data_IF_889144496973
#
_entry.id   IF_889144496973
#
_cell.length_a   1.000
_cell.length_b   1.000
_cell.length_c   1.000
_cell.angle_alpha   90.00
_cell.angle_beta   90.00
_cell.angle_gamma   90.00
#
_symmetry.space_group_name_H-M   'P 1'
#
loop_
_entity.id
_entity.type
_entity.pdbx_description
1 polymer ?
#
# COMPACT_ATOMS: atom_id res chain seq x y z
N UNK A 1 4.38 54.76 -50.52
CA UNK A 1 5.28 54.61 -49.38
C UNK A 1 4.36 53.50 -48.69
N UNK A 2 4.94 51.92 -48.12
CA UNK A 2 4.19 50.88 -47.42
C UNK A 2 4.72 51.01 -46.06
N UNK A 3 3.94 51.93 -45.57
CA UNK A 3 4.56 51.58 -43.72
C UNK A 3 4.51 49.77 -43.45
N UNK A 4 6.17 50.15 -42.78
CA UNK A 4 6.22 48.83 -42.36
C UNK A 4 5.84 48.67 -41.29
N UNK A 5 4.86 47.90 -40.55
CA UNK A 5 4.77 47.68 -38.99
C UNK A 5 5.43 46.49 -38.64
N UNK A 6 6.55 47.61 -37.32
CA UNK A 6 6.78 46.63 -36.78
C UNK A 6 6.18 45.95 -35.36
N UNK A 7 6.00 44.92 -35.53
CA UNK A 7 5.54 44.32 -34.12
C UNK A 7 6.60 43.80 -33.29
N UNK A 8 6.36 44.45 -32.20
CA UNK A 8 7.48 44.70 -30.46
C UNK A 8 6.90 43.14 -29.84
N UNK A 9 7.74 42.49 -28.81
CA UNK A 9 7.46 41.25 -28.40
C UNK A 9 7.45 41.72 -26.64
N UNK A 10 6.67 41.23 -26.00
CA UNK A 10 6.30 41.39 -24.75
C UNK A 10 7.68 40.54 -23.95
N UNK A 11 7.72 40.82 -22.71
CA UNK A 11 8.68 40.26 -21.70
C UNK A 11 7.82 39.15 -22.00
N UNK A 12 6.68 38.65 -21.65
CA UNK A 12 6.25 37.75 -21.24
C UNK A 12 6.53 36.52 -22.30
N UNK A 13 6.73 36.68 -23.48
CA UNK A 13 7.35 36.02 -25.01
C UNK A 13 8.73 35.53 -24.71
N UNK A 14 9.51 36.01 -24.26
CA UNK A 14 11.42 35.60 -23.74
C UNK A 14 10.81 34.95 -22.44
N UNK A 15 9.51 34.20 -21.66
CA UNK A 15 9.49 32.92 -21.36
C UNK A 15 9.57 31.86 -21.88
N UNK A 16 9.74 31.17 -22.07
CA UNK A 16 9.27 30.24 -22.17
C UNK A 16 7.92 29.41 -21.62
N UNK A 17 6.78 29.45 -21.87
CA UNK A 17 5.64 28.74 -21.20
C UNK A 17 5.97 27.67 -20.64
N UNK A 18 6.27 27.57 -19.07
CA UNK A 18 5.87 26.64 -18.09
C UNK A 18 4.52 26.57 -18.67
N UNK A 19 4.28 25.49 -19.25
CA UNK A 19 3.43 24.47 -20.09
C UNK A 19 4.40 23.88 -18.74
N UNK A 20 4.22 24.01 -17.48
CA UNK A 20 3.88 22.09 -17.11
C UNK A 20 3.04 21.51 -18.13
N UNK A 21 3.37 20.78 -18.91
CA UNK A 21 3.21 18.90 -19.39
C UNK A 21 2.41 18.77 -17.51
N UNK A 22 1.30 19.03 -18.09
CA UNK A 22 0.91 17.81 -17.40
C UNK A 22 0.94 16.56 -18.58
N UNK A 23 2.27 16.45 -18.30
CA UNK A 23 3.05 14.95 -18.10
C UNK A 23 1.46 14.53 -17.26
N UNK A 24 0.79 13.64 -18.78
CA UNK A 24 0.47 12.65 -17.77
C UNK A 24 1.08 11.77 -16.83
N UNK A 25 1.10 12.70 -15.41
CA UNK A 25 2.12 11.85 -14.27
C UNK A 25 1.37 10.41 -14.52
N UNK A 26 2.56 9.72 -14.94
CA UNK A 26 1.87 8.44 -14.69
C UNK A 26 1.33 7.86 -13.37
N UNK A 27 0.18 7.96 -12.89
CA UNK A 27 -0.33 8.02 -11.56
C UNK A 27 0.47 7.26 -10.68
N UNK A 28 1.22 7.58 -10.12
CA UNK A 28 1.81 6.81 -9.35
C UNK A 28 0.93 6.24 -8.29
N UNK A 29 1.35 4.91 -8.43
CA UNK A 29 0.04 3.80 -8.34
C UNK A 29 0.52 3.89 -6.76
N UNK A 30 -0.28 4.44 -5.70
CA UNK A 30 0.11 4.55 -4.24
C UNK A 30 -0.15 2.94 -4.01
N UNK A 31 0.62 2.28 -4.22
CA UNK A 31 0.50 0.83 -3.63
C UNK A 31 0.21 0.76 -2.21
N UNK A 32 -0.73 1.16 -1.85
CA UNK A 32 -0.91 0.65 -0.25
C UNK A 32 -0.53 -0.18 0.05
N UNK A 33 0.21 -0.72 1.06
CA UNK A 33 0.87 -1.96 1.72
C UNK A 33 0.67 -2.10 3.14
N UNK A 34 0.36 -3.11 3.99
CA UNK A 34 0.61 -3.36 5.19
C UNK A 34 1.45 -4.98 5.37
N UNK A 35 1.47 -5.34 6.53
CA UNK A 35 1.88 -7.33 6.69
C UNK A 35 1.26 -7.56 8.04
N UNK A 36 1.42 -9.18 8.21
CA UNK A 36 1.13 -9.50 9.14
C UNK A 36 2.20 -9.69 10.08
N UNK A 37 1.57 -9.50 11.31
CA UNK A 37 2.91 -9.61 12.24
C UNK A 37 2.26 -11.26 12.82
N UNK A 38 3.55 -11.76 13.52
CA UNK A 38 4.03 -13.51 14.15
C UNK A 38 2.76 -13.37 14.81
N UNK A 39 1.94 -12.57 15.58
CA UNK A 39 0.60 -12.55 16.73
C UNK A 39 -0.66 -12.97 15.47
N UNK A 40 -0.67 -12.66 14.41
CA UNK A 40 -2.20 -13.09 13.66
C UNK A 40 -2.36 -11.66 13.60
N UNK A 41 -1.86 -10.13 13.70
CA UNK A 41 -2.53 -9.14 13.58
C UNK A 41 -2.36 -8.85 12.52
N UNK A 42 -2.94 -7.76 11.25
CA UNK A 42 -2.80 -7.12 10.80
C UNK A 42 -2.17 -5.80 10.83
N UNK A 43 -1.17 -5.59 10.07
CA UNK A 43 -0.29 -4.44 10.90
C UNK A 43 -0.61 -3.29 9.52
N UNK A 44 -1.37 -1.77 9.28
CA UNK A 44 -1.70 -0.91 8.80
C UNK A 44 -0.91 -0.11 9.24
N UNK A 45 0.68 0.40 8.56
CA UNK A 45 1.22 1.16 8.70
C UNK A 45 0.60 3.20 8.54
N UNK A 46 1.01 4.05 9.47
CA UNK A 46 0.40 4.88 9.81
C UNK A 46 0.03 6.19 8.40
N UNK A 47 1.15 5.86 7.32
CA UNK A 47 1.30 6.25 5.74
C UNK A 47 0.45 5.75 5.16
N UNK A 48 0.06 4.29 5.41
CA UNK A 48 -1.21 3.73 4.56
C UNK A 48 -2.25 4.21 4.83
N UNK A 49 -2.76 4.36 5.75
CA UNK A 49 -4.09 4.95 6.96
C UNK A 49 -4.20 6.09 6.25
N UNK A 50 -2.98 7.03 6.30
CA UNK A 50 -3.23 8.34 6.08
C UNK A 50 -3.62 8.38 4.89
N UNK A 51 -2.95 8.12 3.84
CA UNK A 51 -3.27 7.61 2.36
C UNK A 51 -4.77 7.36 2.27
N UNK A 52 -5.16 6.40 3.03
CA UNK A 52 -6.75 5.50 2.78
C UNK A 52 -7.77 6.67 3.33
N UNK A 53 -7.03 7.68 3.62
CA UNK A 53 -8.16 8.99 4.56
C UNK A 53 -8.93 8.36 5.26
N UNK A 54 -9.61 7.10 5.37
CA UNK A 54 -10.38 6.49 6.68
C UNK A 54 -10.07 6.64 8.06
N UNK A 55 -11.16 7.21 9.11
CA UNK A 55 -10.86 6.76 9.95
C UNK A 55 -11.12 5.73 10.97
N UNK A 56 -9.86 4.93 11.15
CA UNK A 56 -9.53 3.35 11.65
C UNK A 56 -10.03 3.08 13.10
N UNK A 57 -9.93 4.69 13.74
CA UNK A 57 -10.64 4.33 15.00
C UNK A 57 -11.44 4.44 15.82
N UNK A 58 -12.67 4.96 14.71
CA UNK A 58 -13.97 5.33 14.99
C UNK A 58 -14.62 4.46 14.19
N UNK A 59 -14.26 4.10 13.17
CA UNK A 59 -14.78 2.90 12.44
C UNK A 59 -14.44 1.28 13.04
N UNK A 60 -15.72 0.79 12.68
CA UNK A 60 -15.63 -1.18 12.49
C UNK A 60 -15.76 -1.40 11.72
N UNK A 61 -14.90 -2.24 11.52
CA UNK A 61 -15.04 -3.28 10.05
C UNK A 61 -15.44 -4.49 9.83
N UNK A 62 -16.16 -5.24 8.89
CA UNK A 62 -16.69 -6.45 8.94
C UNK A 62 -15.35 -7.42 7.81
N UNK A 63 -14.91 -8.07 8.22
CA UNK A 63 -13.59 -8.87 8.10
C UNK A 63 -14.76 -10.34 7.26
N UNK A 64 -14.04 -10.21 5.65
CA UNK A 64 -14.59 -11.31 4.99
C UNK A 64 -13.67 -11.86 3.82
N UNK A 65 -14.02 -13.00 3.84
CA UNK A 65 -13.23 -13.90 2.66
C UNK A 65 -13.82 -13.81 1.23
N UNK A 66 -13.73 -14.35 0.55
CA UNK A 66 -14.07 -14.52 -0.54
C UNK A 66 -14.83 -16.38 -0.55
N UNK A 67 -15.86 -16.17 -0.40
CA UNK A 67 -16.98 -17.63 -0.64
C UNK A 67 -16.24 -18.59 -1.46
N UNK A 68 -16.46 -19.77 -1.30
CA UNK A 68 -15.76 -20.98 -2.05
C UNK A 68 -14.53 -21.16 -1.45
N UNK A 69 -13.80 -20.54 -1.33
CA UNK A 69 -11.86 -20.86 -1.53
C UNK A 69 -11.57 -21.33 0.12
N UNK A 70 -10.70 -22.15 0.45
CA UNK A 70 -10.14 -23.08 1.09
C UNK A 70 -8.86 -22.30 1.59
N UNK A 71 -8.58 -21.17 1.00
CA UNK A 71 -7.27 -20.24 1.44
C UNK A 71 -7.47 -18.67 1.03
N UNK A 72 -7.25 -17.96 2.20
CA UNK A 72 -7.39 -16.57 1.77
C UNK A 72 -6.24 -15.98 1.30
N UNK A 73 -6.65 -15.93 -0.26
CA UNK A 73 -5.60 -14.83 -1.35
C UNK A 73 -5.82 -13.42 -1.20
N UNK A 74 -7.28 -13.38 -0.75
CA UNK A 74 -8.20 -12.15 -0.17
C UNK A 74 -8.44 -11.96 0.61
N UNK A 75 -8.48 -10.93 1.92
CA UNK A 75 -9.46 -10.62 2.73
C UNK A 75 -9.97 -9.20 2.42
N UNK A 76 -11.43 -8.89 2.83
CA UNK A 76 -11.86 -7.77 2.24
C UNK A 76 -12.44 -7.08 3.88
N UNK A 77 -12.37 -6.11 3.86
CA UNK A 77 -12.87 -5.10 5.23
C UNK A 77 -13.94 -4.13 4.55
N UNK A 78 -15.03 -4.28 5.40
CA UNK A 78 -16.34 -3.45 4.61
C UNK A 78 -16.33 -2.57 6.44
N UNK A 79 -16.36 -1.16 6.03
CA UNK A 79 -16.67 -0.27 6.91
C UNK A 79 -18.29 -0.90 7.62
N UNK A 80 -18.53 -1.16 8.80
CA UNK A 80 -19.95 -1.35 9.34
C UNK A 80 -20.11 0.15 10.45
N UNK A 81 -21.47 0.49 9.95
CA UNK A 81 -21.89 0.95 11.37
C UNK A 81 -21.94 0.08 12.47
N UNK A 82 -21.91 1.28 13.62
CA UNK A 82 -21.86 0.97 15.58
C UNK A 82 -22.99 0.08 15.36
N UNK A 83 -24.26 -0.76 14.74
CA UNK A 83 -25.01 -1.67 15.46
C UNK A 83 -24.95 -2.54 14.62
N UNK A 84 -23.79 -3.36 14.18
CA UNK A 84 -23.90 -4.63 13.60
C UNK A 84 -23.09 -5.87 14.59
N UNK A 85 -23.70 -6.67 14.46
CA UNK A 85 -22.70 -8.53 14.85
C UNK A 85 -21.88 -8.72 14.38
N UNK A 86 -20.43 -9.23 14.46
CA UNK A 86 -19.68 -9.34 13.72
C UNK A 86 -18.59 -8.47 13.27
N UNK A 87 -18.46 -7.60 14.25
CA UNK A 87 -17.35 -6.02 13.68
C UNK A 87 -16.49 -6.43 14.33
N UNK A 88 -15.07 -6.17 13.88
CA UNK A 88 -14.12 -5.99 14.27
C UNK A 88 -13.51 -4.08 14.51
N UNK A 89 -12.56 -4.02 15.85
CA UNK A 89 -12.26 -2.48 15.62
C UNK A 89 -10.81 -2.78 16.06
N UNK A 90 -10.38 -1.41 14.91
CA UNK A 90 -8.63 -1.47 14.80
C UNK A 90 -8.03 -0.91 16.24
N UNK A 91 -7.13 -1.59 16.72
CA UNK A 91 -6.67 -0.75 17.72
C UNK A 91 -5.30 0.16 17.34
N UNK A 92 -5.08 1.36 17.41
CA UNK A 92 -3.91 2.57 17.37
C UNK A 92 -2.80 1.72 18.19
N UNK A 93 -1.71 1.20 17.27
CA UNK A 93 -0.62 1.62 17.93
C UNK A 93 0.84 2.27 17.21
N UNK A 94 1.64 2.71 17.90
CA UNK A 94 2.27 4.28 18.13
C UNK A 94 2.46 4.60 16.78
N UNK A 95 2.85 3.90 15.43
CA UNK A 95 2.89 4.49 14.15
C UNK A 95 2.09 3.70 13.14
N UNK A 96 0.99 3.01 13.49
CA UNK A 96 0.47 1.88 12.84
C UNK A 96 -0.67 1.55 13.58
N UNK A 97 -2.02 1.45 12.50
CA UNK A 97 -3.01 0.92 13.24
C UNK A 97 -3.25 -0.83 13.02
N UNK A 98 -3.48 -1.83 13.97
CA UNK A 98 -3.31 -3.13 14.53
C UNK A 98 -4.93 -3.94 14.06
N UNK A 99 -5.43 -4.86 13.42
CA UNK A 99 -6.66 -5.77 13.81
C UNK A 99 -6.23 -6.89 14.19
N UNK A 100 -6.55 -7.11 15.25
CA UNK A 100 -6.38 -8.74 15.66
C UNK A 100 -7.29 -9.91 14.94
N UNK A 101 -6.84 -10.95 14.45
CA UNK A 101 -7.69 -11.89 13.64
C UNK A 101 -6.18 -13.01 13.71
N UNK A 102 -5.90 -13.73 15.10
CA UNK A 102 -5.30 -15.02 14.82
C UNK A 102 -6.18 -16.10 14.16
N UNK A 103 -6.70 -16.18 14.69
CA UNK A 103 -7.62 -17.30 14.39
C UNK A 103 -8.01 -17.58 13.11
N UNK A 104 -9.43 -16.37 12.74
CA UNK A 104 -9.24 -16.30 11.10
C UNK A 104 -8.15 -16.24 10.29
N UNK A 105 -6.75 -15.71 10.28
CA UNK A 105 -5.92 -15.84 9.57
C UNK A 105 -5.21 -17.74 9.60
N UNK A 106 -5.06 -18.39 11.00
CA UNK A 106 -4.90 -19.82 10.93
C UNK A 106 -6.30 -20.45 10.01
N UNK A 107 -7.51 -20.42 10.65
CA UNK A 107 -8.33 -20.81 9.61
C UNK A 107 -8.30 -20.96 8.08
N UNK A 108 -8.10 -19.63 7.99
CA UNK A 108 -7.85 -19.16 6.37
C UNK A 108 -6.54 -20.08 5.54
N UNK A 109 -5.69 -20.53 6.36
CA UNK A 109 -4.53 -21.24 5.88
C UNK A 109 -3.16 -20.32 6.03
N UNK A 110 -3.11 -19.46 6.41
CA UNK A 110 -2.10 -18.07 6.63
C UNK A 110 -1.17 -18.31 7.73
N UNK A 111 0.26 -19.24 7.39
CA UNK A 111 0.78 -19.64 8.50
C UNK A 111 1.77 -18.26 8.97
N UNK A 112 1.37 -17.49 9.48
CA UNK A 112 1.98 -16.46 9.74
C UNK A 112 2.93 -16.24 11.09
N UNK A 113 2.91 -17.36 11.83
CA UNK A 113 4.34 -18.09 12.86
C UNK A 113 5.58 -18.79 12.37
N UNK A 114 5.16 -19.18 11.00
CA UNK A 114 6.50 -19.42 10.21
C UNK A 114 7.02 -18.98 8.96
N UNK A 115 5.94 -17.99 8.02
CA UNK A 115 6.30 -17.19 7.12
C UNK A 115 6.10 -15.74 7.36
N UNK A 116 6.62 -15.13 6.46
CA UNK A 116 6.05 -13.37 6.50
C UNK A 116 5.01 -13.00 5.77
N UNK A 117 4.16 -12.46 5.85
CA UNK A 117 3.18 -11.78 4.71
C UNK A 117 3.30 -10.33 4.87
N UNK A 118 2.68 -10.04 3.65
CA UNK A 118 2.82 -8.83 3.20
C UNK A 118 1.24 -8.72 2.57
N UNK A 119 0.55 -7.39 2.77
CA UNK A 119 -0.80 -7.57 1.98
C UNK A 119 -0.86 -6.34 0.92
N UNK A 120 -1.58 -5.82 0.00
CA UNK A 120 -1.71 -5.15 -1.08
C UNK A 120 -3.04 -4.30 -0.57
N UNK A 121 -3.23 -2.78 -0.26
CA UNK A 121 -4.95 -3.15 -0.20
C UNK A 121 -5.18 -2.37 -1.11
N UNK A 122 -6.40 -2.71 -1.97
CA UNK A 122 -7.06 -1.57 -2.84
C UNK A 122 -8.57 -1.65 -2.41
N UNK A 123 -9.02 0.00 -2.97
CA UNK A 123 -9.95 0.63 -2.33
C UNK A 123 -10.82 -0.04 -3.88
N UNK A 124 -12.22 -0.42 -2.84
CA UNK A 124 -13.38 -0.67 -4.17
C UNK A 124 -14.99 -0.55 -3.16
N UNK A 125 -15.91 -0.23 -4.11
CA UNK A 125 -17.45 0.30 -4.20
C UNK A 125 -17.55 -0.86 -3.63
N UNK A 126 -18.31 -0.63 -2.51
CA UNK A 126 -19.40 -2.09 -2.02
C UNK A 126 -20.29 -1.91 -1.02
N UNK A 127 -21.65 -1.86 -1.75
CA UNK A 127 -23.30 -1.78 -0.52
C UNK A 127 -22.93 -0.27 -1.07
N UNK A 128 -22.36 0.81 -1.54
CA UNK A 128 -22.47 1.89 -1.36
C UNK A 128 -21.69 2.82 -0.51
N UNK A 129 -20.64 1.84 0.23
CA UNK A 129 -19.44 2.54 0.67
C UNK A 129 -18.32 1.90 0.82
N UNK A 130 -16.64 2.47 1.04
CA UNK A 130 -15.67 2.44 0.91
C UNK A 130 -15.38 1.06 1.72
N UNK A 131 -15.16 0.07 0.72
CA UNK A 131 -14.37 -1.31 1.36
C UNK A 131 -13.24 -1.25 0.66
N UNK A 132 -12.10 -2.37 1.18
CA UNK A 132 -10.70 -2.51 1.17
C UNK A 132 -10.62 -4.03 0.97
N UNK A 133 -10.15 -4.39 -0.27
CA UNK A 133 -9.52 -5.98 -0.44
C UNK A 133 -7.73 -5.80 -0.32
N UNK A 134 -7.56 -6.88 0.38
CA UNK A 134 -6.39 -7.15 1.25
C UNK A 134 -5.96 -7.88 0.82
N UNK A 135 -5.00 -8.02 -0.35
CA UNK A 135 -4.92 -9.07 -1.32
C UNK A 135 -3.33 -9.39 -0.47
N UNK A 136 -3.18 -10.97 -0.13
CA UNK A 136 -2.28 -11.27 0.65
C UNK A 136 -1.35 -12.05 -0.65
N UNK A 137 0.30 -12.07 0.21
CA UNK A 137 1.44 -12.22 -0.41
C UNK A 137 2.27 -12.80 0.31
N UNK A 138 2.70 -13.73 0.59
CA UNK A 138 4.00 -14.39 1.33
C UNK A 138 4.81 -13.66 0.67
N UNK A 139 5.29 -12.81 1.81
CA UNK A 139 6.67 -12.26 1.08
C UNK A 139 7.90 -13.61 0.98
N UNK A 140 8.20 -14.45 0.44
CA UNK A 140 9.32 -14.90 0.11
C UNK A 140 10.09 -14.22 -0.06
N UNK A 141 11.25 -14.60 0.76
CA UNK A 141 12.26 -13.91 0.92
C UNK A 141 12.97 -13.81 -0.57
N UNK A 142 12.67 -12.47 -1.33
CA UNK A 142 13.53 -12.40 -2.35
C UNK A 142 14.98 -13.10 -2.59
N UNK A 143 15.00 -14.19 -3.27
CA UNK A 143 16.25 -14.85 -3.05
C UNK A 143 17.22 -13.71 -3.15
N UNK A 144 18.12 -12.86 -1.83
CA UNK A 144 19.19 -12.65 -2.32
C UNK A 144 20.35 -13.16 -3.19
N UNK A 145 20.00 -12.17 -4.27
CA UNK A 145 21.17 -12.64 -5.12
C UNK A 145 22.67 -13.18 -4.88
N UNK A 146 22.77 -14.31 -4.89
CA UNK A 146 23.98 -14.58 -4.49
C UNK A 146 25.16 -13.80 -5.28
N UNK A 147 25.87 -13.09 -3.88
CA UNK A 147 27.20 -12.15 -4.58
C UNK A 147 27.91 -13.26 -5.73
N UNK A 148 27.61 -12.52 -6.97
CA UNK A 148 28.73 -12.29 -8.32
C UNK A 148 29.89 -11.99 -8.36
N UNK A 149 29.84 -11.13 -7.47
CA UNK A 149 31.41 -10.36 -7.64
C UNK A 149 32.44 -11.30 -7.34
N UNK A 150 33.57 -11.09 -8.61
CA UNK A 150 35.20 -12.06 -8.09
C UNK A 150 35.43 -12.22 -6.77
N UNK A 151 36.34 -13.01 -6.61
CA UNK A 151 37.38 -12.98 -4.93
C UNK A 151 38.01 -11.61 -4.62
N UNK A 152 37.57 -10.67 -3.81
CA UNK A 152 38.36 -10.16 -3.48
C UNK A 152 40.00 -10.05 -3.14
N UNK A 153 40.98 -9.60 -4.37
CA UNK A 153 42.38 -10.54 -4.25
C UNK A 153 42.73 -9.58 -2.51
N UNK A 154 43.95 -11.12 -2.39
CA UNK A 154 43.87 -10.89 -0.92
C UNK A 154 45.13 -9.72 -1.45
N UNK A 155 45.02 -8.87 -0.44
CA UNK A 155 45.67 -7.69 0.36
C UNK A 155 46.96 -7.76 0.50
N UNK A 156 48.33 -7.84 -0.63
CA UNK A 156 49.81 -8.37 -0.22
C UNK A 156 49.79 -7.70 1.43
N UNK A 157 50.77 -7.88 2.09
CA UNK A 157 51.30 -7.57 3.40
C UNK A 157 52.68 -6.89 3.05
N UNK A 158 52.58 -5.29 3.01
CA UNK A 158 53.95 -4.52 2.73
C UNK A 158 54.67 -5.37 3.97
N UNK A 159 56.20 -5.46 4.12
CA UNK A 159 57.15 -5.59 4.64
C UNK A 159 57.09 -4.11 5.52
#
# INVERSE_FOLDING_TARGET
MKSIDIRFFSPAENSLPKAKKEKAAKAKKIILTGYISNAGKLVFPAKTAADLGVDFENTTFKVGMQEGKRKAKSLYLVPASDSQEDTFQVEKAAKSYTLSLPFILKKSGVDFEKSKYAFTIRLFEYEGATAFELQLSQEDAAPKVPYTGKPRGRKPKAN
#
